data_IF_717439770180
#
_entry.id   IF_717439770180
#
_cell.length_a   1.000
_cell.length_b   1.000
_cell.length_c   1.000
_cell.angle_alpha   90.00
_cell.angle_beta   90.00
_cell.angle_gamma   90.00
#
_symmetry.space_group_name_H-M   'P 1'
#
loop_
_entity.id
_entity.type
_entity.pdbx_description
1 polymer ?
#
# COMPACT_ATOMS: atom_id res chain seq x y z
N UNK A 1 -28.91 4.01 -26.38
CA UNK A 1 -27.35 3.30 -25.95
C UNK A 1 -27.28 2.97 -24.64
N UNK A 2 -27.11 1.82 -24.77
CA UNK A 2 -27.30 1.22 -23.19
C UNK A 2 -26.37 2.23 -22.58
N UNK A 3 -26.14 2.86 -21.22
CA UNK A 3 -25.51 3.45 -20.40
C UNK A 3 -24.25 2.39 -20.34
N UNK A 4 -23.20 2.85 -20.90
CA UNK A 4 -22.15 2.56 -20.80
C UNK A 4 -21.34 1.92 -19.24
N UNK A 5 -21.52 0.91 -18.19
CA UNK A 5 -20.83 0.99 -17.27
C UNK A 5 -19.50 1.22 -17.36
N UNK A 6 -19.72 2.73 -16.13
CA UNK A 6 -18.08 3.28 -15.94
C UNK A 6 -17.40 2.25 -15.66
N UNK A 7 -16.15 1.50 -15.69
CA UNK A 7 -15.06 0.71 -15.26
C UNK A 7 -14.65 1.61 -14.18
N UNK A 8 -14.16 1.04 -12.92
CA UNK A 8 -13.95 1.70 -11.93
C UNK A 8 -12.28 1.88 -12.22
N UNK A 9 -12.01 2.99 -11.49
CA UNK A 9 -10.40 3.59 -12.09
C UNK A 9 -9.55 3.72 -10.38
N UNK A 10 -8.29 3.43 -10.73
CA UNK A 10 -7.16 3.03 -9.49
C UNK A 10 -6.16 4.18 -10.18
N UNK A 11 -5.80 4.91 -9.25
CA UNK A 11 -4.63 5.69 -9.62
C UNK A 11 -3.42 4.86 -8.49
N UNK A 12 -2.36 4.61 -9.09
CA UNK A 12 -1.66 4.24 -8.36
C UNK A 12 -0.14 5.68 -8.44
N UNK A 13 0.14 5.92 -7.35
CA UNK A 13 1.23 6.67 -7.47
C UNK A 13 2.16 5.57 -6.23
N UNK A 14 3.44 5.73 -6.66
CA UNK A 14 4.28 4.80 -6.24
C UNK A 14 5.83 4.48 -7.10
N UNK A 15 6.92 3.93 -6.42
CA UNK A 15 7.63 3.63 -6.92
C UNK A 15 7.89 3.25 -8.29
N UNK A 16 8.39 3.25 -9.25
CA UNK A 16 8.85 2.07 -10.52
C UNK A 16 9.75 0.94 -10.06
N UNK A 17 9.33 -0.19 -10.06
CA UNK A 17 9.91 -1.32 -9.80
C UNK A 17 10.04 -1.85 -11.37
N UNK A 18 11.06 -1.82 -12.02
CA UNK A 18 11.46 -2.02 -13.49
C UNK A 18 11.67 -3.82 -13.65
N UNK A 19 11.74 -4.71 -12.49
CA UNK A 19 11.63 -5.98 -12.49
C UNK A 19 10.01 -6.38 -12.21
N UNK A 20 9.17 -6.03 -12.33
CA UNK A 20 7.54 -5.55 -11.79
C UNK A 20 7.58 -6.40 -10.78
N UNK A 21 8.46 -7.18 -9.53
CA UNK A 21 8.14 -7.61 -8.54
C UNK A 21 7.65 -6.99 -7.48
N UNK A 22 7.92 -5.67 -7.60
CA UNK A 22 7.15 -4.50 -6.42
C UNK A 22 6.71 -3.26 -7.42
N UNK A 23 6.46 -2.69 -6.41
CA UNK A 23 6.05 -0.76 -6.58
C UNK A 23 5.00 -0.92 -7.75
N UNK A 24 5.24 0.32 -8.28
CA UNK A 24 3.83 0.25 -9.60
C UNK A 24 3.46 -0.51 -10.25
N UNK A 25 4.54 -1.71 -11.31
CA UNK A 25 3.75 -2.42 -12.07
C UNK A 25 3.42 -3.41 -11.12
N UNK A 26 3.41 -3.95 -10.14
CA UNK A 26 2.93 -4.67 -8.99
C UNK A 26 1.42 -4.28 -9.13
N UNK A 27 1.15 -3.13 -9.15
CA UNK A 27 0.13 -2.39 -8.37
C UNK A 27 -0.97 -2.50 -9.52
N UNK A 28 -0.36 -1.99 -10.50
CA UNK A 28 -1.00 -1.78 -11.73
C UNK A 28 -1.91 -3.93 -12.41
N UNK A 29 -0.40 -4.67 -12.31
CA UNK A 29 -0.79 -6.17 -12.87
C UNK A 29 -1.98 -6.49 -11.13
N UNK A 30 -1.90 -6.12 -10.04
CA UNK A 30 -3.46 -6.66 -9.37
C UNK A 30 -4.38 -5.86 -9.48
N UNK A 31 -4.32 -4.43 -9.91
CA UNK A 31 -5.75 -3.98 -10.04
C UNK A 31 -6.12 -4.34 -11.16
N UNK A 32 -5.37 -4.45 -12.32
CA UNK A 32 -6.13 -5.39 -13.68
C UNK A 32 -6.89 -6.82 -13.22
N UNK A 33 -6.04 -7.04 -12.37
CA UNK A 33 -6.33 -9.09 -12.05
C UNK A 33 -7.99 -8.55 -11.60
N UNK A 34 -8.15 -8.06 -11.05
CA UNK A 34 -9.38 -7.23 -9.99
C UNK A 34 -10.64 -7.03 -11.28
N UNK A 35 -10.38 -6.09 -12.53
CA UNK A 35 -11.11 -5.95 -13.64
C UNK A 35 -10.99 -4.10 -13.32
N UNK A 36 -10.37 -3.57 -12.82
CA UNK A 36 -10.42 -1.97 -12.21
C UNK A 36 -9.31 -1.80 -13.36
N UNK A 37 -9.52 -0.46 -13.73
CA UNK A 37 -8.49 0.18 -15.09
C UNK A 37 -7.66 0.93 -13.95
N UNK A 38 -5.98 0.36 -13.89
CA UNK A 38 -5.17 1.06 -13.19
C UNK A 38 -4.76 2.15 -14.31
N UNK A 39 -4.19 3.38 -13.07
CA UNK A 39 -3.50 4.58 -14.03
C UNK A 39 -2.24 4.75 -12.77
N UNK A 40 -1.38 5.65 -13.66
CA UNK A 40 0.14 5.45 -12.97
C UNK A 40 0.57 6.73 -12.86
N UNK A 41 1.36 7.20 -12.00
CA UNK A 41 2.40 8.16 -11.81
C UNK A 41 3.27 8.03 -10.48
N UNK A 42 4.39 7.83 -11.47
CA UNK A 42 5.73 7.43 -10.72
C UNK A 42 6.17 8.91 -9.65
N UNK A 43 6.34 7.92 -8.12
CA UNK A 43 6.88 8.77 -7.20
C UNK A 43 7.90 8.94 -6.95
N UNK A 44 8.78 7.78 -6.98
CA UNK A 44 9.94 7.31 -6.76
C UNK A 44 10.78 6.51 -8.23
N UNK A 45 11.70 6.92 -8.96
CA UNK A 45 12.39 6.06 -9.91
C UNK A 45 13.28 5.45 -9.05
N UNK A 46 13.51 4.03 -9.29
CA UNK A 46 14.24 2.82 -8.92
C UNK A 46 15.42 2.66 -9.77
N UNK A 47 16.51 2.00 -9.42
CA UNK A 47 17.32 0.89 -10.13
C UNK A 47 17.18 0.22 -9.22
N UNK A 48 15.99 -0.97 -9.32
CA UNK A 48 16.74 -2.28 -9.11
C UNK A 48 16.31 -3.28 -9.73
N UNK A 49 16.58 -4.37 -8.95
CA UNK A 49 15.70 -6.12 -9.75
C UNK A 49 15.42 -6.78 -8.40
N UNK A 50 15.77 -8.24 -9.01
CA UNK A 50 15.48 -9.52 -7.93
C UNK A 50 15.89 -9.28 -7.07
N UNK A 51 17.13 -8.77 -6.58
CA UNK A 51 17.88 -9.37 -5.31
C UNK A 51 18.23 -8.03 -4.43
N UNK A 52 18.05 -6.42 -5.61
CA UNK A 52 18.92 -5.29 -4.56
C UNK A 52 17.60 -4.02 -5.25
N UNK A 53 17.64 -2.65 -4.54
CA UNK A 53 17.39 -1.68 -4.99
C UNK A 53 18.69 -1.03 -4.89
N UNK A 54 18.97 -0.80 -5.66
CA UNK A 54 20.50 -0.23 -6.17
C UNK A 54 20.89 2.04 -6.01
N UNK A 55 19.60 2.15 -6.56
CA UNK A 55 19.49 3.29 -6.27
C UNK A 55 17.76 4.43 -6.24
N UNK A 56 17.29 5.24 -5.62
CA UNK A 56 16.62 5.36 -5.51
C UNK A 56 16.21 7.37 -6.27
N UNK A 57 15.84 7.36 -6.89
CA UNK A 57 15.61 9.27 -7.07
C UNK A 57 14.01 9.51 -6.96
N UNK A 58 13.98 10.89 -7.37
CA UNK A 58 12.71 11.55 -7.54
C UNK A 58 12.57 11.75 -9.30
N UNK A 59 11.13 11.18 -9.67
CA UNK A 59 11.25 11.44 -10.68
C UNK A 59 10.72 12.49 -11.44
N UNK A 60 11.17 12.93 -12.61
CA UNK A 60 10.56 14.24 -13.61
C UNK A 60 8.50 14.38 -12.95
N UNK A 61 8.79 15.47 -13.18
CA UNK A 61 7.61 16.05 -12.90
C UNK A 61 5.98 15.56 -12.83
N UNK A 62 6.03 14.75 -11.10
CA UNK A 62 4.69 14.04 -10.87
C UNK A 62 3.42 14.65 -11.00
N UNK A 63 3.41 15.90 -10.65
CA UNK A 63 2.46 16.68 -10.57
C UNK A 63 1.67 16.95 -11.98
N UNK A 64 2.16 17.40 -13.23
CA UNK A 64 1.96 17.59 -14.47
C UNK A 64 1.58 16.11 -15.02
N UNK A 65 2.29 14.91 -15.14
CA UNK A 65 1.52 13.85 -14.72
C UNK A 65 0.12 13.42 -14.26
N UNK A 66 -0.69 13.99 -13.12
CA UNK A 66 -1.80 14.28 -12.52
C UNK A 66 -2.84 14.67 -13.63
N UNK A 67 -1.65 16.08 -13.34
CA UNK A 67 -2.77 16.74 -14.25
C UNK A 67 -3.52 16.16 -15.69
N UNK A 68 -2.27 15.81 -16.49
CA UNK A 68 -2.48 15.14 -17.18
C UNK A 68 -3.66 13.71 -17.63
N UNK A 69 -4.08 13.38 -16.07
CA UNK A 69 -4.82 11.78 -15.94
C UNK A 69 -6.52 12.55 -15.33
N UNK A 70 -6.16 13.90 -14.81
CA UNK A 70 -7.49 14.65 -13.81
C UNK A 70 -8.72 14.37 -14.42
N UNK A 71 -8.85 14.64 -15.99
CA UNK A 71 -10.01 14.11 -17.21
C UNK A 71 -10.59 13.03 -16.67
N UNK A 72 -9.83 11.92 -16.53
CA UNK A 72 -10.32 10.97 -16.74
C UNK A 72 -10.73 10.54 -14.91
N UNK A 73 -10.26 11.06 -13.81
CA UNK A 73 -10.23 11.14 -12.54
C UNK A 73 -12.01 11.68 -12.90
N UNK A 74 -12.24 12.62 -13.05
CA UNK A 74 -13.31 13.50 -13.25
C UNK A 74 -14.51 13.36 -13.88
N UNK A 75 -13.83 12.01 -14.78
CA UNK A 75 -15.06 11.35 -15.46
C UNK A 75 -16.76 11.12 -15.02
N UNK A 76 -16.60 11.04 -13.53
CA UNK A 76 -17.32 10.73 -12.94
C UNK A 76 -18.00 8.92 -12.94
N UNK A 77 -16.70 7.99 -13.15
CA UNK A 77 -16.71 6.89 -12.80
C UNK A 77 -15.87 7.32 -11.21
N UNK A 78 -16.64 5.81 -10.67
CA UNK A 78 -15.82 5.60 -9.30
C UNK A 78 -14.22 5.53 -9.14
N UNK A 79 -13.21 6.42 -8.45
CA UNK A 79 -11.96 5.98 -8.45
C UNK A 79 -11.58 6.20 -6.99
N UNK A 80 -10.18 5.28 -7.16
CA UNK A 80 -9.82 5.78 -5.64
C UNK A 80 -8.30 5.92 -6.06
N UNK A 81 -7.29 6.27 -5.01
CA UNK A 81 -6.29 6.43 -4.75
C UNK A 81 -4.99 5.35 -4.20
N UNK A 82 -4.39 4.93 -4.48
CA UNK A 82 -2.95 4.31 -3.75
C UNK A 82 -1.49 5.09 -3.56
N UNK A 83 -1.09 5.02 -2.57
CA UNK A 83 0.12 5.72 -2.50
C UNK A 83 1.42 4.73 -2.07
N UNK A 84 2.05 4.60 -2.57
CA UNK A 84 3.24 3.85 -1.71
C UNK A 84 4.29 4.56 -1.84
N UNK A 85 5.88 3.84 -2.55
CA UNK A 85 6.84 4.32 -2.19
C UNK A 85 7.27 5.70 -3.04
N UNK A 86 8.03 6.81 -2.00
CA UNK A 86 7.84 8.49 -2.59
C UNK A 86 9.10 8.98 -2.23
N UNK A 87 9.82 9.60 -3.24
CA UNK A 87 10.76 10.05 -2.98
C UNK A 87 10.89 11.16 -3.75
N UNK A 88 9.92 12.34 -3.01
CA UNK A 88 9.38 13.67 -3.68
C UNK A 88 10.08 14.28 -2.89
N UNK A 89 10.69 15.77 -2.32
CA UNK A 89 10.53 16.66 -1.73
C UNK A 89 9.52 17.17 -1.10
N UNK A 90 9.59 17.88 0.18
CA UNK A 90 8.60 18.17 0.89
C UNK A 90 7.50 18.97 0.02
N UNK A 91 7.46 20.14 -0.59
CA UNK A 91 6.97 20.83 -1.24
C UNK A 91 6.14 19.83 -2.43
N UNK A 92 6.73 19.40 -3.20
CA UNK A 92 6.40 18.73 -4.39
C UNK A 92 5.15 17.30 -3.89
N UNK A 93 5.91 16.60 -2.36
CA UNK A 93 4.92 15.95 -2.62
C UNK A 93 3.65 16.34 -1.74
N UNK A 94 3.71 17.41 -1.08
CA UNK A 94 2.53 18.48 -0.36
C UNK A 94 1.72 18.89 -1.51
N UNK A 95 2.05 19.29 -2.48
CA UNK A 95 1.45 19.69 -3.46
C UNK A 95 0.86 18.49 -4.57
N UNK A 96 0.95 17.44 -4.44
CA UNK A 96 0.18 16.17 -5.26
C UNK A 96 -0.40 15.65 -3.90
N UNK A 97 -0.52 15.67 -2.75
CA UNK A 97 -1.25 15.25 -2.00
C UNK A 97 -2.56 16.49 -1.49
N UNK A 98 -1.88 17.52 -1.78
CA UNK A 98 -3.39 18.71 -2.12
C UNK A 98 -4.04 18.26 -3.61
N UNK A 99 -3.58 18.45 -4.32
CA UNK A 99 -4.34 18.02 -5.45
C UNK A 99 -5.08 16.13 -5.77
N UNK A 100 -4.43 15.14 -5.29
CA UNK A 100 -5.03 14.16 -4.85
C UNK A 100 -6.88 14.70 -4.43
N UNK A 101 -6.21 14.95 -3.25
CA UNK A 101 -7.53 15.70 -2.42
C UNK A 101 -8.43 16.43 -3.19
N UNK A 102 -8.06 17.66 -3.63
CA UNK A 102 -8.98 18.55 -4.36
C UNK A 102 -9.97 17.29 -5.80
N UNK A 103 -8.78 16.17 -6.34
CA UNK A 103 -9.82 15.06 -6.67
C UNK A 103 -10.91 14.44 -6.22
N UNK A 104 -10.94 14.28 -5.23
CA UNK A 104 -11.86 13.56 -3.96
C UNK A 104 -12.06 12.25 -4.72
N UNK A 105 -11.30 11.31 -4.41
CA UNK A 105 -11.25 9.74 -4.26
C UNK A 105 -12.26 9.30 -3.40
N UNK A 106 -13.26 8.44 -4.28
CA UNK A 106 -13.66 7.45 -3.15
C UNK A 106 -13.24 6.49 -2.27
N UNK A 107 -11.96 6.07 -2.41
CA UNK A 107 -11.14 5.45 -1.52
C UNK A 107 -9.93 5.78 -1.53
N UNK A 108 -9.21 5.47 -0.09
CA UNK A 108 -7.67 6.20 -0.24
C UNK A 108 -6.91 5.31 -0.01
N UNK A 109 -5.80 4.54 0.25
CA UNK A 109 -4.86 4.07 1.33
C UNK A 109 -3.31 4.21 0.77
N UNK A 110 -2.43 4.44 1.72
CA UNK A 110 -1.47 4.95 2.26
C UNK A 110 -0.17 2.99 2.56
N UNK A 111 0.67 2.55 1.63
CA UNK A 111 1.20 1.81 2.15
C UNK A 111 2.58 2.99 2.28
N UNK A 112 2.84 2.51 4.04
CA UNK A 112 3.78 3.72 4.45
C UNK A 112 5.19 2.98 4.31
N UNK A 113 6.01 2.75 2.89
CA UNK A 113 7.38 2.08 2.82
C UNK A 113 8.37 2.87 3.47
N UNK A 114 9.01 2.48 4.34
CA UNK A 114 10.59 3.07 4.99
C UNK A 114 11.01 2.49 3.93
N UNK A 115 11.65 1.44 3.21
CA UNK A 115 12.39 1.12 2.43
C UNK A 115 12.28 0.08 1.73
N UNK A 116 12.61 -0.30 0.32
CA UNK A 116 12.73 -1.57 -0.32
C UNK A 116 13.31 -2.88 0.31
N UNK A 117 12.65 -3.91 -0.21
CA UNK A 117 12.82 -5.18 0.15
C UNK A 117 14.10 -5.34 0.54
N UNK A 118 14.86 -4.76 -0.10
CA UNK A 118 16.40 -4.75 0.24
C UNK A 118 16.68 -3.51 -0.71
N UNK A 119 17.89 -3.04 0.16
CA UNK A 119 18.60 -1.84 -0.25
C UNK A 119 18.52 -0.54 0.67
N UNK A 120 18.82 0.47 -0.14
CA UNK A 120 18.74 1.69 0.13
C UNK A 120 17.70 2.27 1.68
N UNK A 121 17.60 2.78 2.91
CA UNK A 121 16.78 3.38 3.94
C UNK A 121 16.14 4.73 2.58
N UNK A 122 15.10 4.85 2.51
CA UNK A 122 14.27 5.90 1.77
C UNK A 122 14.14 7.01 3.11
N UNK A 123 13.36 6.44 3.78
CA UNK A 123 12.79 7.56 4.83
C UNK A 123 13.76 6.95 6.15
N UNK A 124 13.58 8.17 7.07
CA UNK A 124 14.19 7.81 8.25
C UNK A 124 12.78 7.86 8.97
N UNK A 125 12.39 7.64 10.18
CA UNK A 125 11.16 7.79 10.90
C UNK A 125 10.99 9.27 11.27
N UNK A 126 11.85 9.99 11.36
CA UNK A 126 11.28 11.64 11.21
C UNK A 126 10.39 12.27 9.10
N UNK A 127 11.49 11.29 8.90
CA UNK A 127 10.51 11.11 7.34
C UNK A 127 9.12 11.15 7.13
N UNK A 128 9.33 9.60 6.96
CA UNK A 128 8.00 8.99 7.05
C UNK A 128 6.87 9.96 8.06
N UNK A 129 7.00 10.64 9.70
CA UNK A 129 6.20 11.31 10.30
C UNK A 129 5.82 12.51 9.70
N UNK A 130 6.64 13.31 8.72
CA UNK A 130 6.46 14.11 7.95
C UNK A 130 5.66 14.13 6.90
N UNK A 131 6.01 13.26 6.45
CA UNK A 131 4.93 12.74 5.53
C UNK A 131 3.33 12.57 5.85
N UNK A 132 2.94 11.45 6.97
CA UNK A 132 2.20 11.24 7.29
C UNK A 132 1.39 12.59 7.92
N UNK A 133 1.94 13.19 9.02
CA UNK A 133 1.23 14.67 9.01
C UNK A 133 0.87 15.62 7.86
N UNK A 134 1.39 15.43 6.60
CA UNK A 134 0.82 16.28 5.38
C UNK A 134 -0.29 15.40 4.67
N UNK A 135 0.06 14.10 4.48
CA UNK A 135 -0.96 13.18 3.80
C UNK A 135 -2.67 13.41 4.92
N UNK A 136 -2.25 13.12 6.52
CA UNK A 136 -3.50 12.42 6.68
C UNK A 136 -4.25 13.77 7.18
N UNK A 137 -3.58 15.14 7.21
CA UNK A 137 -4.62 16.07 7.60
C UNK A 137 -5.51 16.11 7.16
N UNK A 138 -5.89 15.93 5.71
CA UNK A 138 -7.37 15.72 5.32
C UNK A 138 -8.15 14.88 5.29
N UNK A 139 -8.24 14.01 6.05
CA UNK A 139 -8.65 12.99 6.55
C UNK A 139 -9.23 11.86 5.18
N UNK A 140 -9.57 10.58 5.82
CA UNK A 140 -10.41 10.15 4.41
C UNK A 140 -9.28 8.99 3.92
N UNK A 141 -7.89 8.65 4.51
CA UNK A 141 -6.81 7.58 3.97
C UNK A 141 -6.96 6.49 5.57
N UNK A 142 -6.91 5.13 4.91
CA UNK A 142 -6.34 3.78 5.35
C UNK A 142 -5.14 3.78 5.47
N UNK A 143 -4.75 3.59 6.30
CA UNK A 143 -3.15 3.21 6.44
C UNK A 143 -2.94 1.51 6.64
N UNK A 144 -1.94 1.43 5.83
CA UNK A 144 -1.79 -0.25 5.84
C UNK A 144 -0.03 -0.42 6.44
N UNK A 145 0.02 -0.21 7.37
CA UNK A 145 1.70 -0.47 7.71
C UNK A 145 1.48 -1.65 8.08
N UNK A 146 3.04 -2.58 7.84
CA UNK A 146 3.45 -4.01 8.29
C UNK A 146 3.91 -3.56 9.97
N UNK A 147 4.28 -4.20 11.09
CA UNK A 147 5.13 -4.42 11.96
C UNK A 147 5.92 -3.00 12.18
N UNK A 148 7.48 -3.34 10.94
CA UNK A 148 8.69 -2.73 11.07
C UNK A 148 7.96 -1.12 11.28
N UNK A 149 7.25 -0.82 9.87
CA UNK A 149 7.03 0.76 9.58
C UNK A 149 5.63 1.33 10.22
N UNK A 150 4.77 0.17 11.66
CA UNK A 150 4.26 0.97 12.75
C UNK A 150 4.86 1.50 13.82
N UNK A 151 5.83 0.48 14.40
CA UNK A 151 6.92 0.54 15.12
C UNK A 151 8.00 1.83 15.14
N UNK A 152 8.33 2.41 13.60
CA UNK A 152 8.82 3.19 13.23
C UNK A 152 8.13 4.83 13.39
N UNK A 153 6.75 4.79 13.55
CA UNK A 153 6.09 5.35 13.61
C UNK A 153 6.12 5.93 14.96
N UNK A 154 5.46 4.42 15.88
CA UNK A 154 5.52 4.98 17.14
C UNK A 154 6.24 5.41 18.46
N UNK A 155 7.98 5.35 17.71
CA UNK A 155 8.63 5.23 18.42
C UNK A 155 9.09 4.52 19.55
N UNK A 156 9.96 4.54 20.36
CA UNK A 156 10.44 3.55 21.24
C UNK A 156 9.62 3.49 22.83
N UNK A 157 8.21 3.99 22.29
CA UNK A 157 6.82 3.83 23.41
C UNK A 157 6.55 2.54 23.51
N UNK A 158 6.56 2.01 22.03
CA UNK A 158 5.64 0.70 21.95
C UNK A 158 7.06 -0.55 22.00
N UNK A 159 6.68 -1.33 22.54
CA UNK A 159 7.66 -2.58 22.17
C UNK A 159 6.66 -3.99 22.20
N UNK A 160 6.92 -4.44 20.90
CA UNK A 160 6.39 -5.70 20.45
C UNK A 160 7.33 -7.08 20.88
N UNK A 161 7.13 -8.04 21.44
CA UNK A 161 7.97 -9.24 21.77
C UNK A 161 7.86 -10.37 20.23
N UNK A 162 8.52 -9.81 19.46
CA UNK A 162 8.50 -10.68 18.28
C UNK A 162 8.58 -12.11 18.29
N UNK A 163 8.05 -12.80 18.97
CA UNK A 163 7.65 -14.21 19.61
C UNK A 163 6.46 -14.67 19.35
N UNK A 164 5.50 -13.74 19.21
CA UNK A 164 4.38 -13.81 19.23
C UNK A 164 3.47 -13.21 18.57
N UNK A 165 1.90 -13.38 17.98
CA UNK A 165 1.01 -12.49 17.53
C UNK A 165 0.68 -11.10 18.06
N UNK A 166 0.72 -10.06 17.24
CA UNK A 166 0.73 -8.90 18.25
C UNK A 166 -0.69 -8.73 19.05
N UNK A 167 -0.70 -8.14 19.96
CA UNK A 167 -1.75 -8.39 20.81
C UNK A 167 -2.39 -7.41 20.37
N UNK A 168 -3.35 -7.00 20.73
CA UNK A 168 -4.57 -6.20 20.72
C UNK A 168 -4.53 -4.78 20.69
N UNK A 169 -4.15 -4.94 22.31
CA UNK A 169 -4.04 -3.59 23.05
C UNK A 169 -2.04 -3.05 22.28
N UNK A 170 -1.30 -3.68 21.86
CA UNK A 170 -0.30 -3.32 20.94
C UNK A 170 -0.61 -3.08 19.76
N UNK A 171 -1.44 -3.55 18.94
CA UNK A 171 -2.18 -3.13 17.85
C UNK A 171 -2.82 -1.96 17.48
N UNK A 172 -3.64 -1.29 18.87
CA UNK A 172 -4.38 -0.11 18.97
C UNK A 172 -2.80 0.69 19.37
N UNK A 173 -1.85 0.84 20.34
CA UNK A 173 -1.19 1.46 20.33
C UNK A 173 0.21 1.70 19.33
N UNK A 174 0.30 0.45 18.39
CA UNK A 174 0.73 1.35 17.06
C UNK A 174 0.48 1.79 15.95
N UNK A 175 -0.91 1.99 15.95
CA UNK A 175 -1.81 2.60 15.15
C UNK A 175 -2.19 3.83 15.52
N UNK A 176 -2.33 4.68 16.89
CA UNK A 176 -2.18 5.34 17.35
C UNK A 176 -1.58 7.07 16.77
N UNK A 177 -0.14 6.67 16.50
CA UNK A 177 0.35 7.98 15.59
C UNK A 177 -0.30 8.15 14.03
N UNK A 178 -0.79 7.37 13.52
CA UNK A 178 -1.38 7.49 12.23
C UNK A 178 -3.12 7.88 12.45
N UNK A 179 -3.68 7.39 13.49
CA UNK A 179 -4.81 7.96 13.93
C UNK A 179 -5.09 9.51 14.41
N UNK A 180 -4.07 9.60 15.56
CA UNK A 180 -3.74 11.18 16.24
C UNK A 180 -3.36 12.15 14.82
N UNK A 181 -3.06 11.91 13.46
CA UNK A 181 -2.67 12.48 12.49
C UNK A 181 -3.86 12.57 11.42
N UNK A 182 -4.86 12.01 11.82
CA UNK A 182 -6.01 12.08 10.95
C UNK A 182 -6.15 11.22 10.49
N UNK A 183 -5.30 9.83 10.07
CA UNK A 183 -6.63 8.44 9.37
C UNK A 183 -7.48 8.06 9.96
N UNK A 184 -8.33 7.65 8.73
CA UNK A 184 -9.74 7.14 9.24
C UNK A 184 -9.47 5.46 9.71
N UNK A 185 -8.55 4.82 9.51
CA UNK A 185 -7.90 3.35 9.92
C UNK A 185 -6.90 3.39 9.60
N UNK A 186 -6.25 2.37 10.63
CA UNK A 186 -4.96 1.52 10.07
C UNK A 186 -5.45 0.48 10.28
N UNK A 187 -5.04 -0.21 8.90
CA UNK A 187 -4.91 -1.98 8.63
C UNK A 187 -3.68 -2.41 8.56
N UNK A 188 -3.72 -2.63 9.83
CA UNK A 188 -1.91 -2.97 10.11
C UNK A 188 -1.92 -5.21 9.72
N UNK A 189 -0.64 -5.17 9.11
CA UNK A 189 -0.20 -6.13 8.39
C UNK A 189 0.50 -7.27 9.31
N UNK A 190 -0.15 -8.28 9.66
CA UNK A 190 0.70 -9.13 11.08
C UNK A 190 2.05 -9.73 9.86
N UNK A 191 2.02 -9.90 8.85
CA UNK A 191 3.18 -10.92 8.19
C UNK A 191 4.26 -10.90 8.48
N UNK A 192 5.16 -9.65 9.42
CA UNK A 192 5.92 -9.83 10.21
C UNK A 192 6.01 -9.81 10.93
N UNK A 193 5.73 -10.27 11.82
CA UNK A 193 5.75 -10.83 13.15
C UNK A 193 5.96 -12.35 12.67
N UNK A 194 6.81 -12.93 14.42
CA UNK A 194 6.82 -14.64 14.50
C UNK A 194 5.60 -15.25 14.08
N UNK A 195 5.51 -16.84 14.94
CA UNK A 195 4.95 -17.50 14.49
C UNK A 195 4.48 -18.57 13.13
N UNK A 196 3.18 -19.14 13.93
CA UNK A 196 2.79 -20.02 12.16
C UNK A 196 1.60 -19.46 12.07
N UNK A 197 0.92 -18.47 12.32
CA UNK A 197 0.00 -17.88 12.32
C UNK A 197 0.46 -16.35 11.79
N UNK A 198 -0.58 -15.84 10.78
CA UNK A 198 -0.42 -14.26 10.62
C UNK A 198 -1.67 -13.72 10.90
N UNK A 199 -2.02 -13.00 12.05
CA UNK A 199 -3.25 -11.94 11.74
C UNK A 199 -3.39 -10.65 11.81
N UNK A 200 -3.73 -10.07 11.25
CA UNK A 200 -4.11 -8.60 10.92
C UNK A 200 -5.41 -7.99 11.47
N UNK A 201 -4.83 -6.54 12.17
CA UNK A 201 -5.85 -5.41 12.33
C UNK A 201 -6.44 -4.36 11.96
N UNK A 202 -7.99 -4.24 11.95
CA UNK A 202 -8.36 -2.90 11.24
C UNK A 202 -8.64 -2.40 12.99
N UNK A 203 -8.09 -0.94 12.60
CA UNK A 203 -7.96 -0.32 13.97
C UNK A 203 -8.56 1.10 13.17
N UNK A 204 -9.88 1.48 14.27
CA UNK A 204 -9.99 2.76 14.29
C UNK A 204 -10.26 3.53 15.36
N UNK A 205 -10.64 4.43 15.00
CA UNK A 205 -11.09 5.53 16.94
C UNK A 205 -11.83 4.49 17.63
N UNK A 206 -12.93 4.08 16.76
CA UNK A 206 -13.84 3.37 18.19
C UNK A 206 -13.25 1.69 18.39
N UNK A 207 -12.10 1.67 17.95
CA UNK A 207 -11.78 0.36 18.62
C UNK A 207 -10.95 -0.87 17.57
N UNK A 208 -10.53 -1.95 18.16
CA UNK A 208 -9.92 -3.02 17.44
C UNK A 208 -10.24 -4.10 17.01
N UNK A 209 -10.71 -4.51 15.27
CA UNK A 209 -11.24 -5.56 15.15
C UNK A 209 -9.76 -6.60 14.17
N UNK A 210 -9.93 -7.69 14.83
CA UNK A 210 -9.18 -9.13 14.64
C UNK A 210 -9.84 -9.25 13.15
N UNK A 211 -9.14 -9.29 12.17
CA UNK A 211 -9.12 -9.60 10.81
C UNK A 211 -9.40 -11.28 10.38
N UNK A 212 -9.08 -12.11 11.79
CA UNK A 212 -9.27 -13.46 11.36
C UNK A 212 -7.58 -14.01 11.62
N UNK A 213 -7.38 -15.13 11.78
CA UNK A 213 -6.11 -15.75 11.77
C UNK A 213 -5.80 -16.76 10.53
N UNK A 214 -4.83 -16.48 10.01
CA UNK A 214 -4.67 -17.42 8.59
C UNK A 214 -2.73 -18.22 9.34
N UNK A 215 -2.69 -19.28 8.60
CA UNK A 215 -1.88 -19.83 8.57
C UNK A 215 -0.67 -19.22 8.02
N UNK A 216 0.77 -19.53 8.45
CA UNK A 216 1.85 -18.38 7.71
C UNK A 216 1.92 -19.07 6.51
N UNK A 217 2.24 -18.53 5.13
CA UNK A 217 2.73 -18.84 4.16
C UNK A 217 4.04 -19.47 3.56
N UNK A 218 4.51 -20.41 3.26
CA UNK A 218 5.58 -20.45 3.28
C UNK A 218 6.93 -20.01 2.32
N UNK A 219 8.13 -19.55 2.57
CA UNK A 219 9.01 -18.58 1.91
C UNK A 219 8.19 -17.08 2.01
N UNK A 220 9.05 -16.34 1.17
CA UNK A 220 9.46 -15.10 1.34
C UNK A 220 8.70 -14.72 -0.31
N UNK A 221 8.03 -13.73 -0.76
CA UNK A 221 7.56 -13.13 -2.03
C UNK A 221 7.98 -11.74 -1.78
N UNK A 222 8.04 -11.40 -2.88
CA UNK A 222 8.56 -9.76 -3.43
C UNK A 222 6.75 -9.19 -3.13
N UNK A 223 6.94 -7.63 -3.03
CA UNK A 223 5.75 -7.12 -3.59
C UNK A 223 4.31 -7.22 -2.49
N UNK A 224 4.61 -7.98 -1.72
CA UNK A 224 3.51 -8.31 -1.10
C UNK A 224 2.26 -7.05 -0.37
N UNK A 225 3.30 -6.12 0.03
CA UNK A 225 2.29 -4.99 0.46
C UNK A 225 1.47 -4.40 -0.25
N UNK A 226 2.39 -4.01 -1.51
CA UNK A 226 2.11 -3.74 -2.86
C UNK A 226 0.75 -4.67 -3.12
N UNK A 227 1.04 -5.32 -3.37
CA UNK A 227 -0.70 -6.49 -3.90
C UNK A 227 -1.60 -6.36 -2.61
N UNK A 228 -1.49 -6.36 -1.71
CA UNK A 228 -2.39 -6.51 -0.79
C UNK A 228 -3.11 -4.76 -0.85
N UNK A 229 -2.33 -4.10 -0.42
CA UNK A 229 -3.03 -2.30 -0.51
C UNK A 229 -3.89 -2.27 -1.72
N UNK A 230 -2.84 -2.84 -3.23
CA UNK A 230 -3.93 -2.77 -4.18
C UNK A 230 -4.79 -3.44 -4.31
N UNK A 231 -4.86 -4.86 -3.80
CA UNK A 231 -5.96 -5.87 -4.04
C UNK A 231 -7.10 -5.24 -3.00
N UNK A 232 -6.25 -4.22 -1.52
CA UNK A 232 -7.87 -3.64 -0.94
C UNK A 232 -8.46 -2.28 -1.85
N UNK A 233 -7.79 -1.32 -2.63
CA UNK A 233 -8.04 -0.58 -3.12
C UNK A 233 -9.11 -1.04 -4.35
N UNK A 234 -8.77 -2.34 -4.87
CA UNK A 234 -9.87 -2.73 -5.87
C UNK A 234 -11.15 -3.27 -5.17
N UNK A 235 -11.33 -4.21 -4.46
CA UNK A 235 -11.79 -4.55 -3.78
C UNK A 235 -12.87 -3.28 -2.99
N UNK A 236 -12.29 -2.22 -2.42
CA UNK A 236 -13.21 -1.15 -2.35
C UNK A 236 -14.05 -0.42 -3.29
N UNK A 237 -13.32 -0.40 -4.61
CA UNK A 237 -13.77 0.08 -5.56
C UNK A 237 -14.90 -0.95 -6.26
N UNK A 238 -15.17 -1.92 -5.74
CA UNK A 238 -16.46 -3.09 -6.32
C UNK A 238 -17.31 -3.34 -4.67
N UNK A 239 -17.22 -2.24 -3.96
CA UNK A 239 -17.95 -1.78 -3.30
C UNK A 239 -18.09 -2.87 -1.70
N UNK A 240 -16.75 -3.58 -1.28
CA UNK A 240 -16.34 -3.86 -0.21
C UNK A 240 -16.53 -3.21 1.65
N UNK A 241 -16.57 -3.08 2.37
CA UNK A 241 -16.50 -2.48 3.61
C UNK A 241 -15.17 -1.88 3.50
N UNK A 242 -14.16 -1.49 4.38
CA UNK A 242 -13.12 -1.75 4.64
C UNK A 242 -12.63 -2.78 5.18
N UNK A 243 -12.70 -3.47 6.33
CA UNK A 243 -12.16 -4.95 6.92
C UNK A 243 -12.77 -5.56 5.94
N UNK A 244 -13.63 -6.15 5.26
CA UNK A 244 -14.13 -6.70 3.76
C UNK A 244 -13.03 -7.16 2.96
N UNK A 245 -12.67 -5.65 2.63
CA UNK A 245 -11.92 -5.76 1.62
C UNK A 245 -10.49 -5.73 2.21
N UNK A 246 -10.08 -5.95 3.41
CA UNK A 246 -8.76 -6.41 3.67
C UNK A 246 -8.61 -8.22 3.90
N UNK A 247 -9.48 -8.57 4.26
CA UNK A 247 -10.18 -9.93 4.25
C UNK A 247 -9.77 -10.84 2.76
N UNK A 248 -10.28 -9.54 1.87
CA UNK A 248 -10.50 -10.15 0.32
C UNK A 248 -9.12 -10.03 -0.16
N UNK A 249 -8.37 -8.84 -0.01
CA UNK A 249 -6.68 -8.94 -0.29
C UNK A 249 -6.38 -9.91 0.32
N UNK A 250 -6.14 -9.85 1.83
CA UNK A 250 -5.45 -11.19 2.32
C UNK A 250 -5.80 -12.89 1.29
N UNK A 251 -6.92 -12.75 0.99
CA UNK A 251 -7.54 -14.12 -0.13
C UNK A 251 -6.76 -14.14 -1.16
N UNK A 252 -7.02 -12.35 -1.89
CA UNK A 252 -5.90 -12.85 -3.20
C UNK A 252 -4.50 -12.91 -3.23
N UNK A 253 -4.13 -12.36 -2.42
CA UNK A 253 -2.66 -13.10 -2.19
C UNK A 253 -2.34 -14.38 -1.94
N UNK A 254 -2.98 -15.19 -0.89
CA UNK A 254 -2.86 -15.95 -0.50
C UNK A 254 -3.05 -17.76 -1.64
N UNK A 255 -4.44 -16.88 -2.22
CA UNK A 255 -4.65 -17.82 -3.81
C UNK A 255 -3.64 -17.78 -4.61
N UNK A 256 -2.47 -16.77 -4.93
CA UNK A 256 -1.51 -16.61 -5.43
C UNK A 256 -0.24 -16.44 -5.14
N UNK A 257 -0.15 -17.24 -3.83
CA UNK A 257 1.02 -17.51 -3.32
C UNK A 257 2.24 -18.92 -4.22
N UNK A 258 1.66 -19.41 -4.67
CA UNK A 258 2.22 -20.76 -5.42
C UNK A 258 1.32 -21.06 -6.43
N UNK A 259 1.91 -21.22 -8.12
CA UNK A 259 3.39 -21.03 -7.83
C UNK A 259 3.87 -20.05 -7.75
N UNK A 260 5.44 -20.18 -7.06
CA UNK A 260 6.49 -18.38 -7.33
C UNK A 260 7.06 -18.46 -8.51
N UNK A 261 6.65 -17.09 -8.89
CA UNK A 261 7.24 -16.53 -10.13
C UNK A 261 9.14 -15.96 -10.02
N UNK A 262 9.66 -16.71 -10.58
CA UNK A 262 11.11 -16.33 -10.56
C UNK A 262 11.70 -15.94 -11.64
N UNK A 263 11.46 -14.53 -11.90
CA UNK A 263 12.29 -13.56 -13.45
C UNK A 263 13.57 -14.06 -13.97
N UNK A 264 13.35 -14.41 -14.70
CA UNK A 264 14.68 -15.24 -15.88
C UNK A 264 15.47 -15.91 -14.70
N UNK A 265 15.26 -16.99 -13.55
CA UNK A 265 15.76 -17.37 -12.69
C UNK A 265 16.42 -16.78 -12.02
N UNK A 266 16.03 -15.63 -11.80
CA UNK A 266 17.37 -14.66 -11.03
C UNK A 266 16.48 -13.77 -9.82
N UNK A 267 17.09 -13.97 -8.45
CA UNK A 267 16.77 -12.72 -7.25
C UNK A 267 15.69 -13.52 -6.46
N UNK A 268 14.89 -13.22 -5.91
CA UNK A 268 14.03 -13.24 -4.87
C UNK A 268 12.11 -13.37 -5.46
N UNK A 269 11.79 -14.73 -5.58
CA UNK A 269 10.37 -14.96 -5.70
C UNK A 269 9.34 -13.71 -5.94
N UNK A 270 8.66 -13.66 -6.90
CA UNK A 270 7.44 -12.90 -6.49
C UNK A 270 5.96 -13.82 -7.17
N UNK A 271 4.73 -12.75 -7.32
CA UNK A 271 3.69 -13.46 -7.61
C UNK A 271 3.05 -13.77 -9.41
N UNK A 272 2.69 -14.43 -9.58
CA UNK A 272 2.28 -14.78 -10.80
C UNK A 272 1.60 -13.69 -11.58
N UNK A 273 1.46 -13.05 -12.58
CA UNK A 273 0.96 -11.52 -13.21
C UNK A 273 -0.85 -12.12 -13.01
N UNK A 274 -0.85 -12.91 -13.72
CA UNK A 274 -2.59 -13.40 -14.28
C UNK A 274 -3.75 -14.06 -12.93
N UNK A 275 -4.60 -14.58 -13.50
CA UNK A 275 -5.55 -15.45 -12.75
C UNK A 275 -4.93 -16.16 -12.10
N UNK A 276 -5.73 -16.98 -11.19
CA UNK A 276 -5.03 -18.31 -10.50
C UNK A 276 -5.41 -19.34 -11.18
#
# INVERSE_FOLDING_TARGET
MPARSSTPVALCLGGLDPSAGAGLLRDVMTLAALGIHPMAVCTADTVQNGRACLAIAPPADPLARLEALAPHLEGGAPWGVKLGLCALDPATFAALAGRVAALAPAARIWDPILAPTAGVDLHSPAGLRAMAATLLAGGGWVVSPNLPEALAMAGAGVQVDGQEPVPAEAAAALARPFLDLGAEAVWLKGGHGAGREVEDFWITADGVLGLGRWPRLPGERRGTGCTLASAWLGWRLLGLAGPEAAVAAARFLRERWDPPVLPGGFGRPCFAPGPP
#
